data_IF_774049590230
#
_entry.id   IF_774049590230
#
_cell.length_a   1.000
_cell.length_b   1.000
_cell.length_c   1.000
_cell.angle_alpha   90.00
_cell.angle_beta   90.00
_cell.angle_gamma   90.00
#
_symmetry.space_group_name_H-M   'P 1'
#
loop_
_entity.id
_entity.type
_entity.pdbx_description
1 polymer ?
#
# COMPACT_ATOMS: atom_id res chain seq x y z
N UNK A 1 20.74 13.12 0.58
CA UNK A 1 21.33 14.73 1.00
C UNK A 1 21.39 15.53 -0.11
N UNK A 2 20.83 15.89 -0.96
CA UNK A 2 21.30 16.78 -2.07
C UNK A 2 20.28 17.87 -2.44
N UNK A 3 19.73 18.84 -1.73
CA UNK A 3 19.02 19.96 -1.71
C UNK A 3 19.47 21.28 -2.04
N UNK A 4 20.86 21.06 -1.99
CA UNK A 4 21.39 22.80 -2.42
C UNK A 4 21.30 23.68 -1.16
N UNK A 5 21.15 23.11 -0.40
CA UNK A 5 20.81 23.52 1.26
C UNK A 5 22.27 23.42 1.92
N UNK A 6 22.67 24.94 2.49
CA UNK A 6 23.92 25.01 3.38
C UNK A 6 23.62 24.84 4.59
N UNK A 7 24.12 24.25 5.41
CA UNK A 7 24.37 23.42 6.81
C UNK A 7 25.52 23.84 7.61
N UNK A 8 25.28 24.42 8.87
CA UNK A 8 26.34 24.84 9.51
C UNK A 8 26.77 23.83 10.67
N UNK A 9 27.78 23.26 11.16
CA UNK A 9 28.62 22.46 11.64
C UNK A 9 27.68 22.83 13.42
N UNK A 10 27.55 21.41 13.81
CA UNK A 10 26.46 20.98 14.85
C UNK A 10 24.94 20.87 14.31
N UNK A 11 24.57 21.26 12.94
CA UNK A 11 23.11 21.34 12.35
C UNK A 11 22.89 19.98 12.22
N UNK A 12 21.59 19.45 12.42
CA UNK A 12 20.76 18.61 12.43
C UNK A 12 20.00 18.20 11.44
N UNK A 13 19.76 16.61 10.63
CA UNK A 13 18.79 16.80 9.89
C UNK A 13 18.63 15.63 9.86
N UNK A 14 17.03 15.75 10.65
CA UNK A 14 16.25 14.25 10.65
C UNK A 14 15.42 13.95 9.24
N UNK A 15 15.37 12.93 8.62
CA UNK A 15 14.39 12.03 7.92
C UNK A 15 13.67 11.13 8.42
N UNK A 16 12.45 10.67 7.90
CA UNK A 16 11.66 9.74 8.20
C UNK A 16 12.68 8.29 9.18
N UNK A 17 13.66 8.07 8.61
CA UNK A 17 14.70 7.00 9.12
C UNK A 17 16.32 7.09 9.36
N UNK A 18 16.60 8.75 9.36
CA UNK A 18 18.00 8.84 9.58
C UNK A 18 18.17 10.02 10.67
N UNK A 19 19.26 10.53 11.30
CA UNK A 19 19.46 10.99 12.34
C UNK A 19 20.53 11.84 11.56
N UNK A 20 20.90 12.73 10.84
CA UNK A 20 22.59 13.40 10.04
C UNK A 20 23.17 14.01 11.29
N UNK A 21 24.18 14.42 11.74
CA UNK A 21 24.89 15.84 12.18
C UNK A 21 25.74 16.21 10.97
N UNK A 22 25.82 17.21 11.10
CA UNK A 22 26.90 18.08 10.04
C UNK A 22 28.45 18.39 10.96
N UNK A 23 29.09 17.55 10.68
CA UNK A 23 30.37 18.42 11.47
C UNK A 23 31.68 17.99 10.70
N UNK A 24 32.97 18.90 10.34
CA UNK A 24 33.41 18.98 9.70
C UNK A 24 33.41 18.79 7.93
N UNK A 25 32.68 19.59 8.00
CA UNK A 25 32.05 19.26 6.38
C UNK A 25 31.42 17.65 6.02
N UNK A 26 31.53 16.76 6.80
CA UNK A 26 30.71 15.67 6.68
C UNK A 26 29.47 15.25 7.64
N UNK A 27 29.04 14.00 7.02
CA UNK A 27 27.87 14.07 7.81
C UNK A 27 28.25 12.82 8.77
N UNK A 28 27.96 12.79 10.38
CA UNK A 28 27.25 11.52 10.78
C UNK A 28 26.37 11.43 11.26
N UNK A 29 25.88 10.19 10.63
CA UNK A 29 24.81 9.55 10.19
C UNK A 29 23.99 8.17 11.18
N UNK A 30 22.98 8.76 12.19
CA UNK A 30 22.93 7.18 12.75
C UNK A 30 21.14 6.95 12.33
N UNK A 31 21.26 5.51 11.69
CA UNK A 31 20.07 4.96 11.33
C UNK A 31 18.86 4.61 11.96
N UNK A 32 17.91 5.05 12.13
CA UNK A 32 16.46 5.09 13.03
C UNK A 32 15.47 3.92 12.17
N UNK A 33 14.77 3.32 12.97
CA UNK A 33 13.49 2.75 12.21
C UNK A 33 12.75 3.28 10.81
N UNK A 34 12.69 2.80 9.58
CA UNK A 34 12.54 2.96 8.42
C UNK A 34 10.99 2.50 8.72
N UNK A 35 9.90 4.03 8.69
CA UNK A 35 8.53 3.08 8.60
C UNK A 35 8.80 2.30 6.85
N UNK A 36 7.84 1.20 7.04
CA UNK A 36 7.36 0.51 4.68
C UNK A 36 6.57 1.41 4.73
N UNK A 37 6.59 1.95 3.40
CA UNK A 37 5.74 2.32 2.31
C UNK A 37 5.44 1.23 1.46
N UNK A 38 4.00 0.67 1.08
CA UNK A 38 3.46 0.57 0.40
C UNK A 38 2.66 1.60 -0.91
N UNK A 39 2.62 1.15 -2.03
CA UNK A 39 1.52 1.88 -2.56
C UNK A 39 0.61 1.42 -3.82
N UNK A 40 -0.56 1.57 -4.23
CA UNK A 40 -0.58 1.26 -5.35
C UNK A 40 -1.71 2.55 -6.06
N UNK A 41 -1.36 2.63 -7.25
CA UNK A 41 -2.18 3.90 -8.03
C UNK A 41 -2.69 3.27 -9.63
N UNK A 42 -3.69 4.83 -10.13
CA UNK A 42 -3.50 4.31 -11.10
C UNK A 42 -4.06 3.13 -11.77
N UNK A 43 -3.78 2.56 -12.91
CA UNK A 43 -4.50 1.37 -13.20
C UNK A 43 -3.87 -0.15 -13.28
N UNK A 44 -3.44 0.02 -11.50
CA UNK A 44 -2.54 -1.27 -11.04
C UNK A 44 -1.19 -1.39 -11.12
N UNK A 45 -0.31 0.16 -10.65
CA UNK A 45 0.83 0.44 -10.49
C UNK A 45 1.17 -0.03 -9.24
N UNK A 46 2.09 -0.38 -9.10
CA UNK A 46 2.03 -0.95 -7.23
C UNK A 46 3.58 -0.58 -7.14
N UNK A 47 3.88 -0.41 -5.76
CA UNK A 47 4.98 0.11 -5.23
C UNK A 47 5.24 -0.97 -4.21
N UNK A 48 5.99 -1.79 -3.59
CA UNK A 48 6.22 -2.87 -2.04
C UNK A 48 6.68 -1.95 -1.47
N UNK A 49 6.56 -2.38 -0.15
CA UNK A 49 7.13 -1.97 1.19
C UNK A 49 8.82 -1.88 0.98
N UNK A 50 9.47 -2.89 0.11
CA UNK A 50 10.64 -2.68 -0.32
C UNK A 50 11.10 -2.30 -1.85
N UNK A 51 10.35 -1.34 -2.00
CA UNK A 51 10.16 -0.26 -3.27
C UNK A 51 10.31 -1.17 -4.48
N UNK A 52 10.42 -2.33 -4.90
CA UNK A 52 9.75 -2.99 -6.21
C UNK A 52 8.49 -2.70 -6.50
N UNK A 53 9.33 -2.23 -7.85
CA UNK A 53 7.71 -1.75 -8.76
C UNK A 53 7.18 -2.60 -9.82
N UNK A 54 6.09 -2.96 -9.93
CA UNK A 54 5.28 -3.95 -10.70
C UNK A 54 3.66 -3.37 -11.24
N UNK A 55 3.75 -4.36 -12.19
CA UNK A 55 2.19 -4.19 -12.74
C UNK A 55 1.05 -5.18 -12.43
N UNK A 56 -0.07 -4.64 -11.66
CA UNK A 56 -1.02 -6.20 -12.39
C UNK A 56 -2.31 -5.09 -12.17
N UNK A 57 -3.31 -5.30 -13.33
CA UNK A 57 -4.70 -4.92 -13.21
C UNK A 57 -5.89 -5.90 -13.29
N UNK A 58 -5.75 -6.33 -12.09
CA UNK A 58 -7.24 -7.40 -11.82
C UNK A 58 -8.54 -7.14 -11.45
N UNK A 59 -9.67 -7.26 -12.01
CA UNK A 59 -11.00 -6.85 -11.66
C UNK A 59 -11.12 -7.94 -10.76
N UNK A 60 -10.56 -7.81 -9.25
CA UNK A 60 -11.65 -8.16 -8.00
C UNK A 60 -10.88 -7.93 -7.00
N UNK A 61 -11.47 -8.40 -5.84
CA UNK A 61 -11.39 -7.67 -4.81
C UNK A 61 -9.71 -8.79 -4.19
N UNK A 62 -8.39 -7.73 -3.81
CA UNK A 62 -7.23 -8.44 -3.95
C UNK A 62 -6.76 -7.83 -2.25
N UNK A 63 -5.72 -8.80 -1.64
CA UNK A 63 -5.32 -8.60 -0.46
C UNK A 63 -3.77 -7.81 -0.57
N UNK A 64 -3.63 -6.49 -0.40
CA UNK A 64 -2.78 -5.58 -0.48
C UNK A 64 -1.85 -6.18 0.84
N UNK A 65 -2.11 -6.15 1.78
CA UNK A 65 -1.38 -6.67 2.92
C UNK A 65 -2.21 -6.91 4.31
N UNK A 66 -1.96 -8.30 4.78
CA UNK A 66 -2.00 -8.67 6.32
C UNK A 66 -0.97 -9.26 6.93
N UNK A 67 -1.03 -9.58 7.82
CA UNK A 67 -0.77 -10.77 8.98
C UNK A 67 -0.71 -11.85 9.54
N UNK A 68 -1.67 -12.13 8.57
CA UNK A 68 -1.94 -13.71 8.76
C UNK A 68 -1.43 -13.93 7.63
N UNK A 69 -0.19 -14.84 7.58
CA UNK A 69 0.69 -14.83 6.35
C UNK A 69 0.56 -16.69 6.82
N UNK A 70 -0.51 -17.41 6.65
CA UNK A 70 -0.72 -18.88 7.04
C UNK A 70 -0.63 -19.04 8.47
N UNK A 71 -0.49 -18.58 9.32
CA UNK A 71 -0.45 -18.72 10.77
C UNK A 71 -2.16 -19.13 11.44
N UNK A 72 -3.20 -18.29 10.66
CA UNK A 72 -4.27 -18.52 11.15
C UNK A 72 -4.57 -17.21 12.41
N UNK A 73 -3.65 -16.44 12.43
CA UNK A 73 -3.86 -15.83 13.80
C UNK A 73 -3.39 -13.85 12.97
N UNK A 74 -3.99 -13.62 12.18
CA UNK A 74 -3.94 -12.29 11.58
C UNK A 74 -4.74 -11.04 12.82
N UNK A 75 -4.16 -10.08 12.76
CA UNK A 75 -5.06 -8.88 13.77
C UNK A 75 -5.32 -7.93 12.83
N UNK A 76 -4.55 -7.98 11.33
CA UNK A 76 -5.14 -6.46 10.39
C UNK A 76 -5.52 -7.06 8.78
N UNK A 77 -6.36 -6.87 7.74
CA UNK A 77 -6.10 -6.94 6.56
C UNK A 77 -6.44 -5.88 5.94
N UNK A 78 -5.71 -5.26 4.34
CA UNK A 78 -6.13 -4.09 3.80
C UNK A 78 -6.26 -4.91 2.85
N UNK A 79 -7.66 -5.02 2.10
CA UNK A 79 -8.12 -5.57 0.44
C UNK A 79 -8.52 -4.19 -0.09
N UNK A 80 -8.63 -4.87 -1.15
CA UNK A 80 -8.42 -3.30 -2.29
C UNK A 80 -9.49 -3.99 -3.71
N UNK A 81 -10.29 -3.24 -4.33
CA UNK A 81 -11.10 -3.75 -5.25
C UNK A 81 -11.12 -2.73 -6.42
N UNK A 82 -10.52 -3.13 -7.46
CA UNK A 82 -11.00 -1.80 -8.25
C UNK A 82 -12.19 -1.54 -8.98
N UNK A 83 -12.78 -0.58 -9.10
CA UNK A 83 -13.92 0.06 -9.66
C UNK A 83 -13.34 0.64 -11.19
N UNK A 84 -14.08 -0.42 -12.16
CA UNK A 84 -13.72 -0.05 -13.59
C UNK A 84 -14.82 1.02 -13.76
N UNK A 85 -14.22 1.67 -14.74
CA UNK A 85 -15.16 2.71 -15.76
C UNK A 85 -16.33 2.14 -16.64
N UNK A 86 -17.43 2.82 -16.66
CA UNK A 86 -18.26 1.66 -17.40
C UNK A 86 -18.38 1.48 -18.91
N UNK A 87 -17.41 2.07 -19.52
CA UNK A 87 -16.86 1.99 -20.73
C UNK A 87 -15.69 2.00 -21.50
N UNK A 88 -14.87 1.62 -20.14
CA UNK A 88 -13.08 1.61 -20.59
C UNK A 88 -12.30 0.27 -19.13
N UNK A 89 -11.89 -0.22 -19.80
CA UNK A 89 -11.10 -1.44 -19.08
C UNK A 89 -9.79 -0.49 -17.95
N UNK A 90 -10.25 0.86 -17.25
CA UNK A 90 -9.48 1.76 -16.75
C UNK A 90 -10.34 1.30 -15.45
N UNK A 91 -9.21 1.53 -13.93
CA UNK A 91 -9.58 1.77 -13.28
C UNK A 91 -10.16 3.21 -12.43
N UNK A 92 -11.42 3.51 -12.75
CA UNK A 92 -11.97 4.87 -12.14
C UNK A 92 -11.89 5.22 -11.07
N UNK A 93 -11.62 4.59 -9.51
CA UNK A 93 -11.68 4.38 -8.53
C UNK A 93 -11.16 3.36 -7.45
N UNK A 94 -11.19 3.04 -5.97
CA UNK A 94 -11.02 1.93 -5.55
C UNK A 94 -11.93 1.61 -4.52
N UNK A 95 -12.53 0.57 -4.20
CA UNK A 95 -12.82 0.59 -3.03
C UNK A 95 -11.96 -0.10 -2.19
N UNK A 96 -11.87 0.23 -0.72
CA UNK A 96 -11.04 -0.59 0.17
C UNK A 96 -11.36 -0.83 1.54
N UNK A 97 -10.91 -1.60 1.88
CA UNK A 97 -11.30 -2.47 2.97
C UNK A 97 -10.67 -2.88 3.94
N UNK A 98 -10.47 -2.05 5.19
CA UNK A 98 -9.04 -2.18 6.38
C UNK A 98 -10.46 -2.99 7.62
N UNK A 99 -9.69 -4.03 7.72
CA UNK A 99 -10.27 -4.81 8.83
C UNK A 99 -9.05 -4.60 10.10
N UNK A 100 -9.38 -4.68 11.27
CA UNK A 100 -9.00 -4.34 12.22
C UNK A 100 -9.58 -5.80 13.33
N UNK A 101 -9.02 -7.56 13.90
CA UNK A 101 -9.35 -7.94 14.44
C UNK A 101 -10.04 -8.73 14.63
N UNK A 102 -11.24 -8.54 13.32
CA UNK A 102 -12.86 -8.96 13.37
C UNK A 102 -13.33 -8.36 14.08
N UNK A 103 -13.08 -6.80 14.39
CA UNK A 103 -13.58 -6.03 16.19
C UNK A 103 -14.29 -4.56 14.78
N UNK A 104 -13.79 -4.37 14.08
CA UNK A 104 -14.02 -3.59 13.29
C UNK A 104 -13.43 -3.38 11.82
N UNK A 105 -14.54 -3.07 10.93
CA UNK A 105 -14.31 -3.13 9.24
C UNK A 105 -14.75 -1.53 9.06
N UNK A 106 -13.61 -1.09 7.87
CA UNK A 106 -13.84 0.27 7.68
C UNK A 106 -13.66 0.45 6.57
N UNK A 107 -14.49 0.66 5.51
CA UNK A 107 -14.77 0.58 3.99
C UNK A 107 -14.52 2.19 3.81
N UNK A 108 -13.51 2.24 2.61
CA UNK A 108 -13.76 3.73 2.03
C UNK A 108 -14.01 3.40 0.41
N UNK A 109 -14.52 4.16 0.29
CA UNK A 109 -16.03 3.92 -0.95
C UNK A 109 -16.29 5.00 -1.26
N UNK A 110 -16.71 5.73 -2.72
CA UNK A 110 -17.46 6.96 -2.71
C UNK A 110 -17.03 8.08 -1.87
N UNK A 111 -15.59 8.42 -2.20
CA UNK A 111 -15.00 9.24 -1.18
C UNK A 111 -15.27 9.26 0.19
N UNK A 112 -15.87 8.38 1.05
CA UNK A 112 -16.17 8.45 2.30
C UNK A 112 -15.83 7.63 3.16
N UNK A 113 -16.04 6.90 4.69
CA UNK A 113 -15.74 6.23 4.66
C UNK A 113 -16.57 5.87 6.14
N UNK A 114 -17.46 4.31 5.73
CA UNK A 114 -18.34 4.01 6.28
C UNK A 114 -17.90 2.65 7.31
N UNK A 115 -18.16 2.49 8.56
CA UNK A 115 -18.07 1.40 9.77
C UNK A 115 -18.96 0.33 10.54
N UNK A 116 -17.81 -0.28 10.25
CA UNK A 116 -19.07 -1.53 10.91
C UNK A 116 -18.15 -2.34 11.98
N UNK A 117 -19.32 -1.84 13.24
CA UNK A 117 -18.60 -2.84 14.50
C UNK A 117 -18.93 -4.19 14.63
N UNK A 118 -18.31 -4.85 14.90
CA UNK A 118 -18.71 -6.40 15.53
C UNK A 118 -18.86 -7.04 16.33
N UNK A 119 -19.24 -8.12 16.68
CA UNK A 119 -19.63 -8.53 18.20
C UNK A 119 -18.14 -8.64 19.09
N UNK A 120 -18.42 -7.53 20.35
CA UNK A 120 -17.02 -7.81 21.17
C UNK A 120 -16.88 -6.17 20.79
N UNK A 121 -17.20 -5.31 20.50
CA UNK A 121 -16.89 -3.62 20.51
C UNK A 121 -17.02 -2.99 21.90
N UNK A 122 -16.09 -2.58 22.12
CA UNK A 122 -16.30 -1.90 23.83
C UNK A 122 -15.64 -0.10 23.78
N UNK A 123 -16.16 0.32 24.83
CA UNK A 123 -16.24 1.63 24.74
C UNK A 123 -14.50 2.29 24.84
N UNK A 124 -13.26 1.11 25.02
CA UNK A 124 -12.23 1.09 25.09
C UNK A 124 -11.79 1.14 23.61
N UNK A 125 -12.15 0.30 22.71
CA UNK A 125 -11.94 0.44 21.14
C UNK A 125 -12.16 1.52 20.46
N UNK A 126 -13.20 2.38 20.80
CA UNK A 126 -12.82 3.70 20.33
C UNK A 126 -11.50 4.47 20.31
N UNK A 127 -10.56 3.87 21.03
CA UNK A 127 -9.27 4.95 20.53
C UNK A 127 -8.54 3.87 19.62
N UNK A 128 -8.75 2.56 18.91
CA UNK A 128 -8.37 1.79 17.88
C UNK A 128 -7.94 2.64 17.03
N UNK A 129 -8.66 3.40 16.10
CA UNK A 129 -8.31 4.25 14.84
C UNK A 129 -8.57 5.51 14.67
N UNK A 130 -8.49 6.40 14.13
CA UNK A 130 -8.78 7.65 13.97
C UNK A 130 -8.88 8.18 12.36
N UNK A 131 -9.88 8.47 12.17
CA UNK A 131 -9.84 9.37 10.80
C UNK A 131 -10.10 10.51 10.62
N UNK A 132 -9.40 10.72 9.42
CA UNK A 132 -8.85 12.69 9.50
C UNK A 132 -9.34 12.74 8.14
N UNK A 133 -9.54 14.10 7.88
CA UNK A 133 -9.63 14.17 6.30
C UNK A 133 -9.30 15.54 5.98
N UNK A 134 -7.64 15.65 5.34
CA UNK A 134 -6.53 16.76 4.88
C UNK A 134 -6.86 17.11 3.56
N UNK A 135 -7.30 17.86 3.25
CA UNK A 135 -7.45 18.39 1.60
C UNK A 135 -7.97 17.78 1.14
N UNK A 136 -7.93 16.72 -0.40
CA UNK A 136 -8.03 16.36 -0.86
C UNK A 136 -7.89 14.40 -0.46
N UNK A 137 -7.42 14.08 0.93
CA UNK A 137 -6.92 12.68 1.38
C UNK A 137 -7.70 12.64 2.69
N UNK A 138 -8.34 11.42 2.48
CA UNK A 138 -8.32 10.45 3.53
C UNK A 138 -7.38 9.75 4.82
N UNK A 139 -6.86 9.97 5.34
CA UNK A 139 -5.68 9.30 6.69
C UNK A 139 -6.56 8.42 7.61
N UNK A 140 -6.39 7.53 7.54
CA UNK A 140 -7.19 6.32 9.10
C UNK A 140 -5.73 6.00 9.38
N UNK A 141 -5.51 6.38 10.62
CA UNK A 141 -4.62 5.63 11.97
C UNK A 141 -4.73 4.80 12.87
N UNK A 142 -3.98 3.71 12.84
CA UNK A 142 -4.36 2.96 14.12
C UNK A 142 -2.79 2.65 15.30
N UNK A 143 -2.91 3.76 16.06
CA UNK A 143 -1.50 3.97 16.29
C UNK A 143 -0.70 3.36 17.59
N UNK A 144 -1.98 2.17 17.95
CA UNK A 144 -1.46 1.10 18.81
C UNK A 144 -1.15 0.02 17.66
N UNK A 145 -0.87 -0.14 16.61
CA UNK A 145 -0.28 -1.03 15.32
C UNK A 145 0.58 -0.25 14.88
N UNK A 146 0.78 0.82 14.84
CA UNK A 146 1.65 1.89 14.05
C UNK A 146 1.38 1.44 12.31
N UNK A 147 0.33 1.82 11.69
CA UNK A 147 -0.75 1.56 10.74
C UNK A 147 -1.11 2.73 10.12
N UNK A 148 -0.98 3.26 9.02
CA UNK A 148 -1.37 4.52 8.93
C UNK A 148 -1.72 4.05 7.07
N UNK A 149 -3.19 4.72 6.84
CA UNK A 149 -3.43 4.02 5.47
C UNK A 149 -4.23 5.90 5.39
N UNK A 150 -3.95 5.87 3.90
CA UNK A 150 -3.92 7.58 2.95
C UNK A 150 -4.24 6.93 1.50
N UNK A 151 -5.29 7.68 1.48
CA UNK A 151 -6.39 7.38 0.11
C UNK A 151 -6.66 8.77 -0.43
N UNK A 152 -6.59 8.73 -1.74
CA UNK A 152 -6.72 10.39 -2.21
C UNK A 152 -8.54 10.44 -3.17
N UNK A 153 -9.31 9.52 -2.31
CA UNK A 153 -10.61 9.72 -2.72
C UNK A 153 -10.79 8.90 -3.97
N UNK A 154 -9.69 8.38 -5.08
CA UNK A 154 -9.52 8.06 -5.96
C UNK A 154 -8.99 6.80 -6.01
N UNK A 155 -7.69 6.80 -6.86
CA UNK A 155 -7.49 5.52 -7.46
C UNK A 155 -5.79 5.50 -6.74
N UNK A 156 -5.33 6.43 -5.79
CA UNK A 156 -4.40 6.29 -5.14
C UNK A 156 -4.61 5.81 -3.54
N UNK A 157 -3.51 4.76 -3.10
CA UNK A 157 -3.42 4.04 -1.84
C UNK A 157 -2.15 4.07 -0.97
N UNK A 158 -1.94 4.68 -0.02
CA UNK A 158 -0.85 4.25 0.38
C UNK A 158 -0.97 4.01 2.20
N UNK A 159 -0.23 3.03 2.18
CA UNK A 159 -0.04 1.72 3.37
C UNK A 159 1.47 2.08 4.08
N UNK A 160 1.12 2.80 5.07
CA UNK A 160 2.73 2.71 5.98
C UNK A 160 2.52 2.02 7.04
N UNK A 161 3.79 1.44 7.49
CA UNK A 161 3.72 0.56 8.70
C UNK A 161 5.37 0.35 9.10
N UNK A 162 4.55 0.84 10.36
CA UNK A 162 5.80 0.76 11.33
C UNK A 162 7.10 -0.13 11.34
N UNK A 163 8.29 -0.32 11.99
CA UNK A 163 9.01 -1.38 11.56
C UNK A 163 9.03 -2.55 12.33
N UNK A 164 8.27 -2.81 13.16
CA UNK A 164 8.09 -3.49 14.09
C UNK A 164 6.91 -4.77 13.15
N UNK A 165 6.18 -4.31 12.04
CA UNK A 165 5.64 -5.52 10.98
C UNK A 165 6.66 -5.96 10.06
N UNK A 166 7.92 -5.45 10.05
CA UNK A 166 9.46 -6.37 9.22
C UNK A 166 9.06 -8.04 9.77
N UNK A 167 9.36 -8.81 8.22
CA UNK A 167 9.05 -9.81 8.40
C UNK A 167 7.39 -10.36 8.64
N UNK A 168 6.91 -9.56 8.55
CA UNK A 168 5.53 -10.13 9.87
C UNK A 168 4.35 -9.82 8.90
N UNK A 169 4.66 -9.20 7.47
CA UNK A 169 3.44 -9.04 6.86
C UNK A 169 3.64 -10.05 5.27
N UNK A 170 2.30 -9.86 4.43
CA UNK A 170 2.41 -10.66 3.39
C UNK A 170 1.15 -9.64 2.75
N UNK A 171 1.19 -10.29 0.60
CA UNK A 171 0.29 -9.28 0.14
C UNK A 171 0.85 -8.95 -1.00
N UNK A 172 0.62 -8.69 -1.97
CA UNK A 172 0.69 -7.69 -3.01
C UNK A 172 1.62 -6.31 -2.65
N UNK A 173 1.28 -5.76 -1.19
CA UNK A 173 2.49 -4.86 -0.58
C UNK A 173 4.16 -5.32 -0.21
N UNK A 174 4.05 -6.98 -1.03
CA UNK A 174 5.65 -7.85 -0.26
C UNK A 174 5.35 -8.05 1.36
N UNK A 175 6.95 -8.93 1.68
CA UNK A 175 6.73 -9.38 3.00
C UNK A 175 7.48 -8.09 3.67
N UNK A 176 8.16 -6.92 3.22
CA UNK A 176 8.59 -5.75 4.34
C UNK A 176 9.85 -6.06 4.69
N UNK A 177 10.88 -7.18 3.84
CA UNK A 177 11.95 -7.54 4.81
C UNK A 177 13.45 -6.84 4.27
N UNK A 178 13.56 -5.53 3.63
CA UNK A 178 14.46 -5.03 3.02
C UNK A 178 15.41 -5.68 1.48
N UNK A 179 13.90 -6.55 1.00
CA UNK A 179 14.67 -7.35 0.16
C UNK A 179 14.03 -7.09 -1.10
N UNK A 180 13.91 -6.09 -2.17
CA UNK A 180 13.07 -6.12 -3.29
C UNK A 180 12.85 -7.63 -4.50
N UNK A 181 14.16 -8.21 -3.83
CA UNK A 181 14.31 -9.53 -5.15
C UNK A 181 12.81 -11.10 -4.54
N UNK A 182 12.81 -10.66 -3.35
CA UNK A 182 11.83 -11.80 -3.00
C UNK A 182 10.01 -11.39 -2.63
N UNK A 183 10.26 -9.66 -3.15
CA UNK A 183 8.55 -9.24 -2.94
C UNK A 183 7.36 -10.01 -3.66
N UNK A 184 7.67 -10.65 -5.13
CA UNK A 184 6.65 -11.26 -5.55
C UNK A 184 6.64 -12.71 -5.17
N UNK A 185 6.54 -13.21 -3.97
CA UNK A 185 6.55 -14.28 -3.17
C UNK A 185 4.74 -14.78 -3.13
N UNK A 186 4.66 -16.22 -3.77
CA UNK A 186 2.82 -16.23 -3.51
C UNK A 186 3.08 -16.98 -2.14
N UNK A 187 2.28 -16.68 -1.52
CA UNK A 187 1.52 -17.80 -0.26
C UNK A 187 1.97 -18.79 -0.11
N UNK A 188 2.79 -18.98 0.90
CA UNK A 188 3.65 -20.84 1.37
C UNK A 188 4.07 -21.38 0.20
N UNK A 189 4.75 -20.57 -0.61
CA UNK A 189 5.59 -21.01 -2.24
C UNK A 189 6.22 -20.30 -2.35
N UNK A 190 6.99 -20.92 -3.99
CA UNK A 190 8.27 -19.94 -4.01
C UNK A 190 8.13 -18.55 -5.08
N UNK A 191 9.11 -17.67 -4.58
CA UNK A 191 9.07 -16.49 -5.80
C UNK A 191 8.70 -16.72 -6.91
N UNK A 192 8.07 -16.12 -8.00
CA UNK A 192 8.14 -15.76 -9.00
C UNK A 192 8.47 -15.06 -9.25
N UNK A 193 8.84 -14.46 -10.92
CA UNK A 193 9.21 -13.73 -11.62
C UNK A 193 8.05 -13.02 -12.39
N UNK A 194 7.09 -13.69 -12.19
CA UNK A 194 5.55 -13.17 -12.84
C UNK A 194 5.15 -12.04 -12.63
N UNK A 195 4.63 -10.86 -12.37
CA UNK A 195 3.75 -9.93 -12.07
C UNK A 195 2.02 -10.47 -12.09
N UNK A 196 1.97 -11.24 -13.13
CA UNK A 196 0.15 -11.75 -13.14
C UNK A 196 0.51 -12.98 -12.41
N UNK A 197 0.98 -13.75 -12.26
CA UNK A 197 0.59 -14.97 -11.71
C UNK A 197 0.87 -14.46 -9.68
N UNK A 198 2.16 -13.63 -9.40
CA UNK A 198 1.68 -13.15 -8.29
C UNK A 198 0.50 -13.09 -8.18
N UNK A 199 -0.23 -11.38 -8.64
CA UNK A 199 -1.18 -10.91 -8.40
C UNK A 199 -2.49 -11.76 -8.21
N UNK A 200 -2.21 -13.29 -9.10
CA UNK A 200 -3.35 -13.86 -9.09
C UNK A 200 -3.94 -15.04 -8.16
N UNK A 201 -2.59 -15.15 -7.46
CA UNK A 201 -2.54 -15.68 -6.09
C UNK A 201 -2.70 -14.83 -5.01
N UNK A 202 -3.24 -13.57 -4.91
CA UNK A 202 -3.86 -12.87 -3.64
C UNK A 202 -4.93 -12.18 -3.99
N UNK A 203 -5.85 -12.95 -4.98
CA UNK A 203 -7.31 -12.60 -4.85
C UNK A 203 -7.81 -13.29 -3.59
N UNK A 204 -9.05 -12.42 -3.27
CA UNK A 204 -9.89 -12.74 -1.62
C UNK A 204 -10.98 -13.05 -2.16
N UNK A 205 -11.36 -12.38 -2.98
CA UNK A 205 -13.33 -12.98 -3.74
C UNK A 205 -13.56 -14.19 -3.51
N UNK A 206 -14.95 -14.67 -2.68
CA UNK A 206 -15.26 -15.87 -2.67
C UNK A 206 -16.28 -15.95 -3.48
N UNK A 207 -17.02 -17.09 -4.51
CA UNK A 207 -15.69 -17.84 -5.50
C UNK A 207 -14.71 -16.78 -6.11
N UNK A 208 -13.45 -17.35 -6.29
CA UNK A 208 -12.67 -16.40 -6.90
C UNK A 208 -12.86 -16.13 -8.60
N UNK A 209 -12.65 -14.50 -8.77
CA UNK A 209 -12.55 -14.13 -10.11
C UNK A 209 -11.26 -14.92 -11.35
N UNK A 210 -11.93 -14.52 -12.25
CA UNK A 210 -10.94 -14.98 -13.63
C UNK A 210 -9.51 -14.37 -13.34
N UNK A 211 -8.39 -14.84 -14.15
CA UNK A 211 -7.04 -14.98 -13.95
C UNK A 211 -6.54 -13.89 -14.90
N UNK A 212 -6.07 -12.44 -14.40
CA UNK A 212 -5.15 -11.82 -14.94
C UNK A 212 -4.27 -12.64 -16.43
N UNK A 213 -4.82 -12.46 -17.61
CA UNK A 213 -3.75 -13.41 -18.37
C UNK A 213 -2.68 -12.56 -19.59
N UNK A 214 -2.67 -11.13 -19.16
CA UNK A 214 -1.91 -10.27 -20.13
C UNK A 214 -1.72 -8.78 -19.40
N UNK A 215 -0.96 -8.57 -19.58
CA UNK A 215 -0.94 -6.78 -19.08
C UNK A 215 -1.64 -6.20 -20.33
N UNK A 216 -2.40 -4.76 -19.74
CA UNK A 216 -2.69 -3.94 -21.19
C UNK A 216 -2.30 -2.66 -21.22
N UNK A 217 -1.38 -2.19 -22.22
CA UNK A 217 -1.48 -0.96 -22.58
C UNK A 217 -2.35 -0.11 -22.70
N UNK A 218 -2.58 1.04 -22.18
CA UNK A 218 -3.94 1.78 -22.90
C UNK A 218 -3.40 2.43 -24.31
N UNK A 219 -1.94 2.57 -24.32
CA UNK A 219 -1.50 3.18 -25.25
C UNK A 219 -1.32 2.38 -27.08
N UNK A 220 -1.68 0.91 -26.52
CA UNK A 220 -1.76 0.50 -27.46
C UNK A 220 -2.69 0.20 -28.34
N UNK A 221 -4.34 -0.29 -27.34
CA UNK A 221 -5.45 0.72 -27.91
C UNK A 221 -5.70 1.87 -28.06
N UNK A 222 -5.19 2.55 -27.79
CA UNK A 222 -5.54 4.34 -27.72
C UNK A 222 -4.50 4.72 -29.10
N UNK A 223 -4.27 4.52 -30.00
CA UNK A 223 -2.60 5.32 -30.44
C UNK A 223 -3.20 6.49 -30.60
N UNK A 224 -4.22 7.23 -31.34
CA UNK A 224 -4.57 8.28 -31.03
C UNK A 224 -4.44 9.14 -29.85
N UNK A 225 -4.23 8.46 -28.50
CA UNK A 225 -3.69 9.01 -27.29
C UNK A 225 -2.45 9.17 -27.12
N UNK A 226 -1.69 8.39 -28.07
CA UNK A 226 0.20 8.49 -27.71
C UNK A 226 1.02 9.73 -27.63
N UNK A 227 0.43 10.93 -28.87
CA UNK A 227 1.10 11.84 -28.91
C UNK A 227 1.08 13.03 -27.85
N UNK A 228 -0.26 12.57 -27.60
CA UNK A 228 -0.71 13.48 -26.05
C UNK A 228 -0.10 13.30 -25.02
N UNK A 229 0.37 11.79 -25.02
CA UNK A 229 0.23 11.79 -23.67
C UNK A 229 2.40 11.64 -23.24
N UNK A 230 2.81 11.58 -24.66
CA UNK A 230 4.29 11.53 -24.60
C UNK A 230 4.66 13.18 -24.82
N UNK A 231 3.87 14.26 -24.58
CA UNK A 231 3.62 15.27 -24.88
C UNK A 231 4.33 16.22 -23.79
N UNK A 232 5.12 15.82 -22.82
CA UNK A 232 5.67 16.29 -21.35
C UNK A 232 6.58 17.54 -21.33
#
# INVERSE_FOLDING_TARGET
MGSGKVFSAGQHVKTNCKTCVCGQGQWDCKDEPCPGKCQVYGNGHYQTFDSKWYRYDGQCQYTLVEDDCGTRNGTFSVRVESVPCCDEALTCSRSIVLNLQGKVTLTLSDMKVTRRHHEGWTLQDHSLYSTHTVGLYIIISVPSRGITLIWDKHTRITIELHENWRNRVCGLCGNFDFNEMNDLQISGSAVVSSPLAFGNSWKAATPPCSDVTKEIFPCDRNSYCLAWAQRR
#
